data_IF_949689288351
#
_entry.id   IF_949689288351
#
_cell.length_a   1.000
_cell.length_b   1.000
_cell.length_c   1.000
_cell.angle_alpha   90.00
_cell.angle_beta   90.00
_cell.angle_gamma   90.00
#
_symmetry.space_group_name_H-M   'P 1'
#
loop_
_entity.id
_entity.type
_entity.pdbx_description
1 polymer ?
#
# COMPACT_ATOMS: atom_id res chain seq x y z
N UNK A 1 -1.14 5.07 7.54
CA UNK A 1 -1.85 4.06 7.50
C UNK A 1 -3.37 3.90 7.38
N UNK A 2 -3.90 4.89 8.16
CA UNK A 2 -5.55 4.75 7.95
C UNK A 2 -6.07 5.11 6.38
N UNK A 3 -5.41 5.86 5.62
CA UNK A 3 -5.83 6.20 4.31
C UNK A 3 -5.47 5.20 3.33
N UNK A 4 -5.09 4.21 3.39
CA UNK A 4 -4.45 3.22 2.39
C UNK A 4 -5.54 1.88 3.31
N UNK A 5 -5.78 1.91 4.57
CA UNK A 5 -6.42 0.48 5.09
C UNK A 5 -7.86 0.92 4.81
N UNK A 6 -8.50 2.35 4.89
CA UNK A 6 -9.89 2.69 4.10
C UNK A 6 -9.64 2.51 2.45
N UNK A 7 -8.97 2.58 1.73
CA UNK A 7 -8.77 2.48 0.33
C UNK A 7 -9.23 0.85 -0.24
N UNK A 8 -8.44 0.00 0.64
CA UNK A 8 -8.37 -1.22 0.09
C UNK A 8 -9.41 -2.12 0.77
N UNK A 9 -9.95 -1.52 2.15
CA UNK A 9 -10.91 -1.98 2.84
C UNK A 9 -10.78 -3.10 3.55
N UNK A 10 -9.54 -2.74 4.28
CA UNK A 10 -9.01 -3.77 5.31
C UNK A 10 -8.58 -3.03 6.44
N UNK A 11 -8.43 -3.60 7.19
CA UNK A 11 -7.73 -3.36 8.74
C UNK A 11 -6.07 -3.18 8.97
N UNK A 12 -5.97 -2.00 9.43
CA UNK A 12 -4.38 -1.63 9.45
C UNK A 12 -3.39 -1.99 10.01
N UNK A 13 -3.93 -3.70 10.73
CA UNK A 13 -3.20 -4.62 11.18
C UNK A 13 -2.96 -5.49 9.68
N UNK A 14 -3.72 -5.83 8.97
CA UNK A 14 -3.43 -6.82 7.53
C UNK A 14 -2.54 -5.38 6.61
N UNK A 15 -2.84 -4.13 6.63
CA UNK A 15 -1.86 -3.57 5.61
C UNK A 15 -0.67 -4.09 6.36
N UNK A 16 -0.23 -3.53 7.66
CA UNK A 16 0.94 -3.58 8.52
C UNK A 16 1.70 -4.93 8.22
N UNK A 17 0.93 -5.82 8.13
CA UNK A 17 1.36 -7.47 7.83
C UNK A 17 1.64 -7.81 6.08
N UNK A 18 0.52 -7.10 5.13
CA UNK A 18 1.68 -6.90 3.98
C UNK A 18 2.47 -5.93 3.61
N UNK A 19 2.84 -4.99 4.37
CA UNK A 19 3.91 -4.10 4.62
C UNK A 19 5.43 -4.95 4.65
N UNK A 20 4.91 -6.08 6.44
CA UNK A 20 5.94 -6.40 6.85
C UNK A 20 6.13 -7.60 5.88
N UNK A 21 5.21 -8.40 5.14
CA UNK A 21 5.95 -9.12 4.36
C UNK A 21 5.90 -8.98 3.03
N UNK A 22 6.25 -7.85 2.27
CA UNK A 22 7.02 -7.06 1.16
C UNK A 22 5.74 -7.12 -0.06
N UNK A 23 5.09 -7.29 0.47
CA UNK A 23 3.51 -7.62 -0.80
C UNK A 23 3.09 -6.21 -0.98
N UNK A 24 3.70 -4.93 -0.23
CA UNK A 24 3.27 -4.04 -0.19
C UNK A 24 4.34 -3.35 -0.14
N UNK A 25 4.93 -2.43 -1.09
CA UNK A 25 6.29 -1.76 -0.72
C UNK A 25 5.77 -0.15 -0.31
N UNK A 26 6.34 0.29 1.47
CA UNK A 26 6.12 1.08 1.91
C UNK A 26 7.32 1.80 2.17
N UNK A 27 7.62 3.33 1.94
CA UNK A 27 8.96 3.70 2.32
C UNK A 27 8.56 4.26 4.15
N UNK A 28 9.83 4.43 4.72
CA UNK A 28 9.79 4.72 5.82
C UNK A 28 10.34 6.79 5.68
N UNK A 29 9.31 7.27 6.48
CA UNK A 29 9.65 8.40 6.43
C UNK A 29 10.98 8.77 7.36
N UNK A 30 11.70 8.94 7.38
CA UNK A 30 13.14 9.41 8.25
C UNK A 30 12.39 10.43 9.29
N UNK A 31 12.49 10.19 10.31
CA UNK A 31 12.18 11.30 11.20
C UNK A 31 11.70 10.80 12.44
N UNK A 32 11.92 11.27 13.75
CA UNK A 32 11.67 10.85 15.15
C UNK A 32 10.45 10.01 15.56
N UNK A 33 9.00 10.08 14.32
CA UNK A 33 8.53 9.07 14.32
C UNK A 33 8.64 8.06 13.29
N UNK A 34 7.98 6.43 13.44
CA UNK A 34 9.17 6.10 13.07
C UNK A 34 6.98 5.65 11.82
N UNK A 35 6.88 6.63 11.19
CA UNK A 35 5.72 6.91 10.22
C UNK A 35 6.29 6.15 8.67
N UNK A 36 5.26 5.07 8.29
CA UNK A 36 5.56 4.32 7.17
C UNK A 36 4.69 4.71 6.27
N UNK A 37 5.05 5.38 5.37
CA UNK A 37 4.05 6.08 4.31
C UNK A 37 4.22 5.06 3.28
N UNK A 38 2.94 4.31 2.93
CA UNK A 38 2.56 4.12 1.08
C UNK A 38 2.20 4.52 0.34
N UNK A 39 2.95 4.28 -1.01
CA UNK A 39 3.05 5.55 -1.79
C UNK A 39 1.44 4.97 -3.07
N UNK A 40 0.65 5.77 -2.88
CA UNK A 40 -0.54 5.18 -3.92
C UNK A 40 -0.32 4.06 -5.07
N UNK A 41 0.42 4.65 -5.63
CA UNK A 41 1.11 4.07 -6.89
C UNK A 41 1.37 2.12 -6.27
N UNK A 42 2.28 2.55 -5.22
CA UNK A 42 2.68 0.87 -4.98
C UNK A 42 1.65 0.29 -4.63
N UNK A 43 0.01 0.97 -4.12
CA UNK A 43 -0.93 -0.01 -3.87
C UNK A 43 -1.77 -0.16 -4.95
N UNK A 44 -1.63 0.47 -5.88
CA UNK A 44 -2.78 0.28 -7.26
C UNK A 44 -1.38 -0.82 -8.21
N UNK A 45 -0.34 -0.69 -8.25
CA UNK A 45 0.59 -1.90 -8.47
C UNK A 45 0.30 -3.27 -7.98
N UNK A 46 -0.02 -3.11 -6.23
CA UNK A 46 -0.73 -4.29 -5.61
C UNK A 46 -1.91 -4.91 -6.07
N UNK A 47 -2.83 -3.86 -5.93
CA UNK A 47 -4.13 -4.11 -6.55
C UNK A 47 -4.29 -4.88 -8.47
N UNK A 48 -3.69 -4.62 -8.76
CA UNK A 48 -3.32 -5.41 -10.29
C UNK A 48 -4.25 -4.23 -11.09
N UNK A 49 -4.14 -2.92 -10.58
CA UNK A 49 -4.80 -1.58 -11.43
C UNK A 49 -4.13 -1.35 -12.48
N UNK A 50 -2.82 -2.40 -12.79
CA UNK A 50 -2.34 -1.36 -13.97
C UNK A 50 -2.34 -2.90 -14.88
N UNK A 51 -3.76 -3.14 -15.57
CA UNK A 51 -4.40 -3.02 -16.46
C UNK A 51 -5.20 -3.05 -16.96
N UNK A 52 -5.69 -1.54 -17.33
CA UNK A 52 -5.66 -1.10 -18.41
C UNK A 52 -5.25 -1.47 -19.71
N UNK A 53 -4.91 -2.71 -19.97
CA UNK A 53 -4.83 -2.54 -21.14
C UNK A 53 -5.53 -3.89 -21.75
N UNK A 54 -5.71 -3.31 -22.97
CA UNK A 54 -6.77 -3.51 -24.29
C UNK A 54 -8.04 -4.44 -24.01
N UNK A 55 -9.20 -3.90 -24.59
CA UNK A 55 -9.88 -5.19 -24.99
C UNK A 55 -9.57 -4.82 -26.83
N UNK A 56 -8.48 -5.82 -27.50
CA UNK A 56 -8.32 -5.64 -28.60
C UNK A 56 -8.01 -7.15 -29.39
#
# INVERSE_FOLDING_TARGET
MDQVAERIGQSKWTVYRKIASGEIRAVRLGGSTSALRVLESRVREWLGLDRDGEAA
#
